data_IF_901268089094
#
_entry.id   IF_901268089094
#
_cell.length_a   1.000
_cell.length_b   1.000
_cell.length_c   1.000
_cell.angle_alpha   90.00
_cell.angle_beta   90.00
_cell.angle_gamma   90.00
#
_symmetry.space_group_name_H-M   'P 1'
#
loop_
_entity.id
_entity.type
_entity.pdbx_description
1 polymer ?
#
# COMPACT_ATOMS: atom_id res chain seq x y z
N UNK A 1 -23.86 14.77 30.68
CA UNK A 1 -23.77 13.35 30.28
C UNK A 1 -22.30 13.59 28.76
N UNK A 2 -21.47 12.53 29.07
CA UNK A 2 -20.42 12.67 28.29
C UNK A 2 -20.78 11.76 27.26
N UNK A 3 -21.30 12.50 25.74
CA UNK A 3 -21.85 11.77 24.63
C UNK A 3 -20.93 10.86 25.00
N UNK A 4 -21.29 8.66 24.67
CA UNK A 4 -20.42 8.04 24.47
C UNK A 4 -19.96 7.95 22.92
N UNK A 5 -18.43 8.32 22.57
CA UNK A 5 -18.42 8.55 21.17
C UNK A 5 -18.23 6.87 20.55
N UNK A 6 -18.90 6.80 19.45
CA UNK A 6 -18.54 5.35 18.87
C UNK A 6 -17.01 4.54 18.62
N UNK A 7 -17.14 3.58 19.24
CA UNK A 7 -15.62 2.83 18.82
C UNK A 7 -15.59 2.40 17.80
N UNK A 8 -13.99 1.82 17.46
CA UNK A 8 -13.65 1.43 16.20
C UNK A 8 -14.63 0.07 15.90
N UNK A 9 -14.35 -0.44 16.92
CA UNK A 9 -15.58 -1.85 16.40
C UNK A 9 -17.03 -1.68 16.59
N UNK A 10 -17.34 -0.95 16.86
CA UNK A 10 -19.03 -0.41 16.92
C UNK A 10 -18.89 0.42 15.11
N UNK A 11 -18.12 1.11 14.92
CA UNK A 11 -17.86 1.46 13.68
C UNK A 11 -17.87 0.70 12.28
N UNK A 12 -17.03 -0.88 12.87
CA UNK A 12 -16.67 -1.34 11.61
C UNK A 12 -18.30 -2.08 11.51
N UNK A 13 -18.76 -2.79 12.45
CA UNK A 13 -20.10 -3.12 12.34
C UNK A 13 -21.23 -2.23 11.52
N UNK A 14 -21.25 -1.23 11.99
CA UNK A 14 -22.37 -0.34 11.15
C UNK A 14 -21.66 -0.27 9.60
N UNK A 15 -20.25 0.00 9.25
CA UNK A 15 -19.72 -0.09 7.92
C UNK A 15 -20.04 -1.41 7.20
N UNK A 16 -20.45 -2.81 7.89
CA UNK A 16 -20.88 -3.60 6.99
C UNK A 16 -22.13 -3.75 7.09
N UNK A 17 -23.08 -3.21 7.90
CA UNK A 17 -24.17 -3.30 8.11
C UNK A 17 -24.28 -2.55 6.76
N UNK A 18 -24.25 -0.99 6.66
CA UNK A 18 -24.19 -0.28 5.33
C UNK A 18 -23.84 -0.79 4.51
N UNK A 19 -22.65 -1.37 4.26
CA UNK A 19 -22.26 -2.48 2.64
C UNK A 19 -23.34 -3.00 2.72
N UNK A 20 -23.75 -4.12 3.43
CA UNK A 20 -24.71 -5.21 3.21
C UNK A 20 -25.90 -4.72 2.99
N UNK A 21 -26.54 -3.14 3.18
CA UNK A 21 -27.87 -2.90 3.12
C UNK A 21 -27.92 -2.92 1.66
N UNK A 22 -27.38 -2.76 0.66
CA UNK A 22 -27.58 -2.85 -0.61
C UNK A 22 -27.35 -1.25 -1.18
N UNK A 23 -26.89 -0.16 -0.24
CA UNK A 23 -26.43 0.96 -0.55
C UNK A 23 -25.00 1.10 -1.47
N UNK A 24 -24.41 -0.02 -1.58
CA UNK A 24 -23.27 0.20 -2.67
C UNK A 24 -23.41 -0.29 -3.53
N UNK A 25 -23.71 -2.37 -3.19
CA UNK A 25 -23.81 -3.02 -4.13
C UNK A 25 -24.58 -4.02 -3.26
N UNK A 26 -25.77 -5.00 -4.21
CA UNK A 26 -26.28 -6.47 -3.71
C UNK A 26 -24.92 -7.56 -4.20
N UNK A 27 -24.67 -8.36 -3.42
CA UNK A 27 -24.27 -9.45 -3.61
C UNK A 27 -22.17 -9.63 -3.95
N UNK A 28 -22.08 -8.84 -3.24
CA UNK A 28 -20.47 -8.36 -3.15
C UNK A 28 -19.65 -9.22 -1.92
N UNK A 29 -18.62 -9.63 -1.80
CA UNK A 29 -17.97 -9.57 -0.55
C UNK A 29 -17.31 -8.27 -0.17
N UNK A 30 -17.15 -7.89 0.46
CA UNK A 30 -16.41 -6.22 0.90
C UNK A 30 -15.36 -6.73 2.03
N UNK A 31 -14.28 -5.81 1.35
CA UNK A 31 -12.72 -6.05 1.55
C UNK A 31 -13.17 -4.49 2.67
N UNK A 32 -12.21 -4.11 3.76
CA UNK A 32 -12.39 -3.03 4.09
C UNK A 32 -10.66 -2.43 4.78
N UNK A 33 -10.71 -1.20 4.79
CA UNK A 33 -9.31 -0.96 5.28
C UNK A 33 -9.58 0.56 6.33
N UNK A 34 -8.84 0.29 7.35
CA UNK A 34 -9.21 1.89 8.47
C UNK A 34 -8.19 2.97 7.25
N UNK A 35 -8.26 4.32 6.71
CA UNK A 35 -7.98 5.08 5.95
C UNK A 35 -7.66 6.11 7.03
N UNK A 36 -8.55 6.68 8.12
CA UNK A 36 -8.06 7.29 9.19
C UNK A 36 -8.89 7.43 10.36
N UNK A 37 -8.47 8.03 11.56
CA UNK A 37 -9.50 8.14 12.52
C UNK A 37 -9.22 9.62 13.33
N UNK A 38 -9.81 10.33 13.31
CA UNK A 38 -10.11 11.73 13.93
C UNK A 38 -11.31 11.37 14.81
N UNK A 39 -10.62 12.22 16.17
CA UNK A 39 -11.55 12.66 17.48
C UNK A 39 -12.94 12.37 16.91
N UNK A 40 -14.03 13.03 15.77
CA UNK A 40 -15.33 13.07 15.11
C UNK A 40 -15.49 12.09 14.12
N UNK A 41 -14.40 11.57 13.53
CA UNK A 41 -14.68 10.52 12.47
C UNK A 41 -13.63 9.67 12.31
N UNK A 42 -14.61 8.69 11.61
CA UNK A 42 -13.52 7.15 11.08
C UNK A 42 -13.74 7.31 9.10
N UNK A 43 -12.54 7.13 8.43
CA UNK A 43 -12.71 6.98 7.57
C UNK A 43 -12.31 5.93 6.43
N UNK A 44 -13.21 4.95 6.14
CA UNK A 44 -12.50 3.44 5.89
C UNK A 44 -12.67 3.45 4.50
N UNK A 45 -12.03 2.81 3.23
CA UNK A 45 -12.28 2.23 2.36
C UNK A 45 -12.88 0.79 2.70
N UNK A 46 -13.72 0.76 1.72
CA UNK A 46 -14.57 0.06 1.27
C UNK A 46 -14.46 -0.62 -0.27
N UNK A 47 -13.65 -2.38 0.12
CA UNK A 47 -13.62 -2.90 -1.50
C UNK A 47 -14.77 -3.51 -1.97
N UNK A 48 -15.52 -3.94 -2.96
CA UNK A 48 -16.15 -4.49 -3.18
C UNK A 48 -15.60 -5.62 -4.49
N UNK A 49 -15.57 -6.72 -3.59
CA UNK A 49 -14.96 -7.79 -4.32
C UNK A 49 -16.39 -9.01 -5.08
N UNK A 50 -16.04 -9.09 -6.29
CA UNK A 50 -17.03 -10.34 -7.00
C UNK A 50 -15.79 -11.86 -6.57
N UNK A 51 -16.47 -12.63 -5.61
CA UNK A 51 -15.46 -13.37 -5.43
C UNK A 51 -15.85 -14.53 -6.66
N UNK A 52 -16.78 -14.51 -6.85
CA UNK A 52 -17.18 -16.16 -7.83
C UNK A 52 -17.17 -15.31 -9.38
N UNK A 53 -16.61 -14.20 -9.80
CA UNK A 53 -16.65 -13.33 -11.00
C UNK A 53 -14.81 -13.43 -11.30
N UNK A 54 -15.08 -13.00 -12.75
CA UNK A 54 -14.01 -13.25 -13.09
C UNK A 54 -12.93 -11.79 -12.24
N UNK A 55 -11.76 -12.00 -12.77
CA UNK A 55 -10.53 -10.88 -12.35
C UNK A 55 -10.56 -9.47 -13.01
N UNK A 56 -11.54 -8.80 -12.35
CA UNK A 56 -11.34 -7.49 -12.68
C UNK A 56 -11.16 -6.59 -11.49
N UNK A 57 -10.73 -5.38 -12.05
CA UNK A 57 -10.82 -4.34 -11.24
C UNK A 57 -11.39 -3.96 -9.90
N UNK A 58 -11.32 -4.04 -8.85
CA UNK A 58 -12.10 -3.80 -7.40
C UNK A 58 -12.60 -2.49 -7.22
N UNK A 59 -13.89 -2.40 -7.68
CA UNK A 59 -14.68 -0.46 -7.07
C UNK A 59 -14.59 -0.98 -5.68
N UNK A 60 -13.57 0.91 -5.13
CA UNK A 60 -13.51 1.18 -3.80
C UNK A 60 -14.15 2.39 -3.24
N UNK A 61 -14.43 2.32 -2.33
CA UNK A 61 -15.26 3.55 -2.14
C UNK A 61 -14.94 4.31 -0.38
N UNK A 62 -15.29 5.42 -0.20
CA UNK A 62 -14.24 5.83 1.00
C UNK A 62 -15.72 5.87 1.86
N UNK A 63 -16.05 5.47 2.79
CA UNK A 63 -17.39 5.45 3.76
C UNK A 63 -16.82 6.30 5.04
N UNK A 64 -17.25 7.44 5.09
CA UNK A 64 -17.31 8.42 6.55
C UNK A 64 -18.40 8.00 7.74
N UNK A 65 -17.55 7.84 8.97
CA UNK A 65 -18.94 7.59 9.78
C UNK A 65 -18.59 8.52 10.92
N UNK A 66 -19.61 9.20 11.14
CA UNK A 66 -19.36 10.46 12.12
C UNK A 66 -19.35 9.57 13.55
N UNK A 67 -18.73 9.72 14.70
CA UNK A 67 -18.42 9.29 15.81
C UNK A 67 -19.58 9.42 16.81
N UNK A 68 -20.09 10.66 16.55
CA UNK A 68 -21.17 11.64 17.61
C UNK A 68 -22.27 11.43 17.36
N UNK A 69 -22.86 11.25 16.04
CA UNK A 69 -24.29 11.08 15.51
C UNK A 69 -24.29 9.75 15.30
N UNK A 70 -23.30 8.65 14.66
CA UNK A 70 -23.66 7.34 14.08
C UNK A 70 -24.03 7.83 12.77
N UNK A 71 -23.73 8.50 11.97
CA UNK A 71 -24.20 9.00 10.68
C UNK A 71 -23.00 8.84 9.81
N UNK A 72 -23.81 8.00 8.58
CA UNK A 72 -22.79 7.70 7.59
C UNK A 72 -23.17 8.17 6.33
N UNK A 73 -21.69 8.87 6.08
CA UNK A 73 -21.70 9.65 4.80
C UNK A 73 -22.21 9.31 3.58
N UNK A 74 -22.61 9.46 2.58
CA UNK A 74 -22.92 9.07 1.05
C UNK A 74 -21.27 8.37 0.71
N UNK A 75 -20.86 7.24 0.26
CA UNK A 75 -20.18 6.90 -0.22
C UNK A 75 -19.44 6.96 -1.59
N UNK A 76 -18.01 7.75 -1.16
CA UNK A 76 -17.35 8.37 -2.26
C UNK A 76 -16.16 7.23 -3.08
N UNK A 77 -16.19 7.64 -4.64
CA UNK A 77 -15.33 6.55 -5.21
C UNK A 77 -14.19 6.81 -4.70
N UNK A 78 -13.18 5.62 -4.70
CA UNK A 78 -11.92 6.21 -4.60
C UNK A 78 -11.28 5.77 -5.90
N UNK A 79 -10.95 6.80 -6.45
CA UNK A 79 -10.15 7.04 -7.89
C UNK A 79 -9.21 8.19 -7.91
N UNK A 80 -8.26 7.81 -8.87
CA UNK A 80 -7.60 8.94 -9.21
C UNK A 80 -8.04 9.57 -10.90
N UNK A 81 -7.98 11.14 -10.24
CA UNK A 81 -8.93 11.48 -11.26
C UNK A 81 -7.71 11.90 -12.75
N UNK A 82 -8.34 12.02 -13.99
CA UNK A 82 -7.14 12.26 -15.12
C UNK A 82 -6.24 13.74 -14.89
N UNK A 83 -7.09 14.30 -13.56
CA UNK A 83 -6.06 15.60 -13.52
C UNK A 83 -4.84 15.39 -12.21
N UNK A 84 -5.35 14.13 -11.61
CA UNK A 84 -4.25 14.04 -10.35
C UNK A 84 -3.54 12.97 -11.41
N UNK A 85 -3.98 12.73 -12.20
CA UNK A 85 -2.83 11.49 -12.78
C UNK A 85 -1.93 12.21 -13.58
N UNK A 86 -1.91 13.43 -14.29
CA UNK A 86 -1.13 14.07 -15.04
C UNK A 86 -0.64 15.08 -14.31
N UNK A 87 -1.32 15.54 -12.97
CA UNK A 87 -0.03 16.10 -11.99
C UNK A 87 1.10 15.65 -11.72
N UNK A 88 0.84 14.36 -11.02
CA UNK A 88 1.71 13.33 -10.38
C UNK A 88 2.68 13.00 -11.27
N UNK A 89 2.15 12.65 -13.14
CA UNK A 89 3.16 11.89 -13.74
C UNK A 89 4.37 13.26 -14.17
N UNK A 90 3.48 14.27 -14.56
CA UNK A 90 4.60 15.72 -14.96
C UNK A 90 5.60 15.95 -13.58
N UNK A 91 4.69 15.75 -12.29
CA UNK A 91 5.53 16.20 -11.35
C UNK A 91 6.61 15.27 -10.86
N UNK A 92 6.96 14.45 -11.24
CA UNK A 92 7.71 12.82 -11.32
C UNK A 92 8.62 12.76 -12.15
N UNK A 93 8.13 12.95 -13.63
CA UNK A 93 9.13 12.38 -14.59
C UNK A 93 9.50 13.70 -15.53
N UNK A 94 8.44 14.72 -15.59
CA UNK A 94 8.49 15.81 -16.02
C UNK A 94 8.23 15.72 -17.81
N UNK A 95 6.91 14.75 -17.73
CA UNK A 95 6.48 13.77 -19.00
C UNK A 95 4.59 14.37 -18.96
N UNK A 96 4.26 13.97 -20.00
CA UNK A 96 2.76 14.93 -19.87
C UNK A 96 2.13 13.27 -20.28
N UNK A 97 1.18 13.28 -19.50
CA UNK A 97 0.02 12.42 -19.94
C UNK A 97 -0.28 12.17 -21.07
N UNK A 98 -0.56 10.89 -21.96
CA UNK A 98 -0.99 10.51 -23.06
C UNK A 98 -2.22 9.89 -22.74
N UNK A 99 -2.12 8.93 -22.25
CA UNK A 99 -3.55 7.54 -21.75
C UNK A 99 -3.30 7.16 -20.80
N UNK A 100 -4.35 6.80 -19.75
CA UNK A 100 -4.44 6.07 -18.91
C UNK A 100 -5.60 4.91 -18.41
N UNK A 101 -4.80 3.55 -18.13
CA UNK A 101 -5.74 2.71 -18.16
C UNK A 101 -5.90 1.71 -16.80
N UNK A 102 -7.03 1.74 -16.16
CA UNK A 102 -7.54 0.78 -14.92
C UNK A 102 -6.47 -0.71 -15.14
N UNK A 103 -5.43 -1.03 -14.61
CA UNK A 103 -4.64 -2.19 -14.51
C UNK A 103 -5.22 -3.37 -14.18
N UNK A 104 -4.56 -3.44 -12.48
CA UNK A 104 -4.73 -4.63 -12.11
C UNK A 104 -5.29 -3.74 -10.17
N UNK A 105 -6.14 -3.96 -9.81
CA UNK A 105 -5.95 -4.09 -8.16
C UNK A 105 -5.28 -4.54 -7.24
N UNK A 106 -4.48 -4.36 -6.42
CA UNK A 106 -3.64 -5.19 -5.24
C UNK A 106 -5.09 -5.02 -4.35
N UNK A 107 -5.03 -6.19 -3.08
CA UNK A 107 -6.17 -6.07 -2.29
C UNK A 107 -6.07 -4.72 -1.39
N UNK A 108 -4.78 -3.63 -1.60
CA UNK A 108 -4.45 -2.12 -0.48
C UNK A 108 -4.10 -1.41 -1.78
N UNK A 109 -4.66 -1.16 -2.77
CA UNK A 109 -4.14 -0.60 -3.82
C UNK A 109 -4.93 -0.53 -5.08
N UNK A 110 -5.07 0.61 -5.66
CA UNK A 110 -5.83 1.16 -7.18
C UNK A 110 -4.17 1.10 -8.12
N UNK A 111 -4.21 0.31 -9.42
CA UNK A 111 -2.96 0.22 -10.22
C UNK A 111 -3.55 1.03 -11.56
N UNK A 112 -3.36 1.95 -12.03
CA UNK A 112 -3.19 2.60 -13.54
C UNK A 112 -2.35 2.21 -14.14
N UNK A 113 -2.31 1.87 -15.52
CA UNK A 113 -0.93 1.52 -16.45
C UNK A 113 -1.49 3.28 -16.87
N UNK A 114 -0.52 3.79 -17.21
CA UNK A 114 -0.22 5.42 -17.62
C UNK A 114 0.96 5.21 -18.71
N UNK A 115 0.62 5.41 -19.71
CA UNK A 115 1.76 6.31 -21.54
C UNK A 115 1.29 7.66 -21.35
N UNK A 116 2.63 7.88 -21.91
CA UNK A 116 3.03 9.64 -21.54
C UNK A 116 3.22 10.15 -23.44
N UNK A 117 3.19 11.54 -23.58
CA UNK A 117 2.97 11.83 -25.03
C UNK A 117 4.66 11.72 -25.21
N UNK A 118 5.21 11.99 -24.91
CA UNK A 118 6.61 11.98 -25.64
C UNK A 118 7.31 10.82 -25.91
N UNK A 119 6.74 9.61 -25.87
CA UNK A 119 7.15 8.45 -26.02
C UNK A 119 6.11 7.09 -25.78
N UNK A 120 5.60 6.47 -26.90
CA UNK A 120 4.71 4.96 -27.18
C UNK A 120 5.62 4.51 -26.07
N UNK A 121 6.72 4.20 -26.06
CA UNK A 121 7.16 2.58 -25.75
C UNK A 121 7.64 3.26 -24.10
N UNK A 122 7.53 3.84 -23.63
CA UNK A 122 7.12 4.04 -22.12
C UNK A 122 5.74 3.95 -21.51
N UNK A 123 5.85 2.68 -20.96
CA UNK A 123 4.49 3.17 -19.62
C UNK A 123 5.20 3.13 -18.18
N UNK A 124 4.19 3.81 -17.26
CA UNK A 124 4.58 4.10 -15.70
C UNK A 124 3.03 2.77 -15.30
N UNK A 125 3.79 2.60 -14.35
CA UNK A 125 2.29 2.19 -12.97
C UNK A 125 2.32 3.29 -11.77
N UNK A 126 1.16 3.45 -12.03
CA UNK A 126 0.65 4.48 -11.13
C UNK A 126 -0.07 4.00 -9.94
N UNK A 127 0.55 4.20 -8.42
CA UNK A 127 -0.47 3.14 -7.92
C UNK A 127 -0.94 3.79 -6.41
N UNK A 128 -2.51 3.70 -6.50
CA UNK A 128 -2.66 4.16 -5.27
C UNK A 128 -2.86 3.42 -4.19
N UNK A 129 -2.59 3.92 -2.81
CA UNK A 129 -2.14 3.07 -2.10
C UNK A 129 -2.44 3.47 -1.03
N UNK A 130 -3.19 2.34 -0.09
CA UNK A 130 -4.41 2.56 1.14
C UNK A 130 -3.18 2.45 2.50
N UNK A 131 -2.23 1.72 2.27
CA UNK A 131 -1.27 1.62 3.15
C UNK A 131 0.42 1.41 2.54
N UNK A 132 1.26 1.64 3.49
CA UNK A 132 2.82 1.81 2.92
C UNK A 132 3.01 3.56 2.57
N UNK A 133 4.01 3.86 3.60
CA UNK A 133 4.51 5.03 3.88
C UNK A 133 5.40 4.92 2.62
N UNK A 134 4.60 5.38 1.05
CA UNK A 134 5.08 6.04 0.02
C UNK A 134 6.70 6.84 -0.34
N UNK A 135 6.90 7.67 0.15
CA UNK A 135 7.81 8.29 0.14
C UNK A 135 9.45 7.00 0.83
N UNK A 136 8.81 6.25 2.33
CA UNK A 136 10.25 5.43 2.67
C UNK A 136 10.08 4.41 1.46
N UNK A 137 9.20 3.84 1.16
CA UNK A 137 9.07 3.03 -0.31
C UNK A 137 9.95 3.14 -0.93
N UNK A 138 9.64 4.88 -1.69
CA UNK A 138 10.53 5.44 -3.04
C UNK A 138 12.30 5.36 -2.51
N UNK A 139 12.61 5.81 -1.08
CA UNK A 139 14.14 5.78 -0.78
C UNK A 139 13.93 4.48 -1.12
N UNK A 140 13.86 3.42 0.33
CA UNK A 140 14.03 2.16 -0.11
C UNK A 140 14.38 1.71 -1.42
N UNK A 141 13.38 1.66 -2.27
CA UNK A 141 13.77 1.21 -3.87
C UNK A 141 14.56 2.11 -4.47
N UNK A 142 15.22 3.31 -3.97
CA UNK A 142 16.14 4.13 -4.70
C UNK A 142 17.79 3.75 -4.12
N UNK A 143 17.59 3.14 -2.65
CA UNK A 143 18.87 2.81 -2.29
C UNK A 143 19.35 1.38 -2.69
N UNK A 144 18.03 0.88 -2.73
CA UNK A 144 18.28 -0.82 -3.33
C UNK A 144 18.81 -1.00 -4.77
N UNK A 145 18.72 0.27 -5.61
CA UNK A 145 18.55 0.57 -7.12
C UNK A 145 19.58 0.89 -7.06
N UNK A 146 20.63 1.72 -6.12
CA UNK A 146 22.05 1.85 -5.95
C UNK A 146 22.62 0.98 -5.69
N UNK A 147 22.97 0.39 -4.57
CA UNK A 147 23.55 -0.66 -3.65
C UNK A 147 23.68 -2.16 -4.22
N UNK A 148 22.49 -2.82 -4.87
CA UNK A 148 22.21 -3.77 -5.20
C UNK A 148 22.37 -4.26 -7.34
N UNK A 149 22.88 -4.84 -7.55
CA UNK A 149 23.28 -5.35 -9.02
C UNK A 149 21.92 -5.59 -9.19
N UNK A 150 21.34 -4.91 -10.61
CA UNK A 150 20.09 -5.12 -11.03
C UNK A 150 19.73 -6.51 -11.56
N UNK A 151 20.85 -6.83 -12.09
CA UNK A 151 21.13 -8.55 -13.06
C UNK A 151 20.45 -9.49 -11.82
N UNK A 152 20.79 -9.36 -10.01
CA UNK A 152 20.62 -10.23 -8.94
C UNK A 152 19.51 -9.63 -8.61
N UNK A 153 18.81 -8.52 -8.67
CA UNK A 153 17.66 -8.29 -7.63
C UNK A 153 17.09 -7.23 -8.67
N UNK A 154 16.30 -6.90 -9.55
CA UNK A 154 15.65 -5.99 -10.59
C UNK A 154 14.31 -5.65 -10.01
N UNK A 155 14.95 -4.25 -9.58
CA UNK A 155 13.86 -3.40 -8.74
C UNK A 155 13.44 -2.33 -10.16
N UNK A 156 11.80 -1.89 -9.99
CA UNK A 156 11.26 -1.27 -11.13
C UNK A 156 11.94 0.30 -10.73
N UNK A 157 12.36 0.98 -11.55
CA UNK A 157 12.72 2.11 -11.11
C UNK A 157 11.22 3.27 -10.55
N UNK A 158 11.98 3.91 -9.56
CA UNK A 158 10.59 4.37 -8.99
C UNK A 158 11.06 6.30 -9.48
N UNK A 159 9.94 6.62 -9.18
CA UNK A 159 9.69 8.54 -9.71
C UNK A 159 8.89 8.86 -8.48
N UNK A 160 9.61 9.39 -7.46
CA UNK A 160 9.12 10.08 -6.34
C UNK A 160 8.23 11.43 -6.46
N UNK A 161 6.70 11.39 -6.16
CA UNK A 161 6.21 12.84 -6.34
C UNK A 161 6.81 13.54 -5.35
N UNK A 162 7.12 15.17 -5.97
CA UNK A 162 7.52 16.10 -4.93
C UNK A 162 6.74 16.39 -3.85
N UNK A 163 6.57 15.88 -2.51
CA UNK A 163 5.83 16.60 -1.54
C UNK A 163 5.09 15.45 -0.88
N UNK A 164 4.81 14.38 -1.97
CA UNK A 164 3.74 13.04 -1.37
C UNK A 164 3.58 12.55 0.00
N UNK A 165 4.67 12.58 0.77
CA UNK A 165 4.47 12.13 2.01
C UNK A 165 3.45 13.20 2.68
N UNK A 166 3.38 14.38 2.74
CA UNK A 166 2.66 15.37 3.16
C UNK A 166 1.39 15.49 2.73
N UNK A 167 1.34 15.13 1.48
CA UNK A 167 -0.41 14.53 0.48
C UNK A 167 -0.79 13.48 1.55
N UNK A 168 -0.22 12.42 1.46
CA UNK A 168 -0.71 10.88 1.84
C UNK A 168 -1.09 11.28 3.59
N UNK A 169 -0.13 12.25 4.43
CA UNK A 169 -0.58 12.03 5.61
C UNK A 169 -1.64 13.20 5.84
N UNK A 170 -2.31 13.93 4.84
CA UNK A 170 -3.23 14.49 4.82
C UNK A 170 -4.81 13.89 3.84
N UNK A 171 -4.42 12.99 2.89
CA UNK A 171 -5.41 12.36 2.22
C UNK A 171 -6.05 11.05 2.88
N UNK A 172 -4.87 10.15 3.51
CA UNK A 172 -4.36 9.36 3.97
C UNK A 172 -4.61 8.39 2.87
N UNK A 173 -3.75 8.32 1.99
CA UNK A 173 -3.51 7.38 0.59
C UNK A 173 -2.46 8.22 0.07
N UNK A 174 -1.28 7.27 -0.62
CA UNK A 174 0.00 7.71 -0.96
C UNK A 174 -0.33 7.22 -2.34
N UNK A 175 0.48 8.02 -3.27
CA UNK A 175 0.62 7.74 -4.93
C UNK A 175 1.87 7.37 -5.25
N UNK A 176 2.42 6.71 -5.79
CA UNK A 176 3.92 6.18 -5.98
C UNK A 176 3.40 5.81 -7.94
N UNK A 177 4.49 5.92 -7.91
CA UNK A 177 5.23 5.80 -9.54
C UNK A 177 6.09 4.87 -9.26
N UNK A 178 5.79 4.36 -10.64
CA UNK A 178 7.04 3.07 -10.97
C UNK A 178 6.90 2.87 -12.53
N UNK A 179 8.24 2.80 -13.14
CA UNK A 179 8.21 2.25 -14.61
C UNK A 179 7.36 0.77 -14.57
N UNK A 180 7.03 0.72 -15.83
CA UNK A 180 5.98 -0.87 -16.07
C UNK A 180 6.90 -1.91 -16.57
N UNK A 181 7.68 -2.98 -15.87
CA UNK A 181 8.27 -3.63 -16.36
C UNK A 181 7.35 -4.67 -17.32
N UNK A 182 7.62 -4.71 -18.73
CA UNK A 182 6.98 -5.83 -19.31
C UNK A 182 7.35 -7.37 -18.70
N UNK A 183 6.43 -8.04 -18.58
CA UNK A 183 6.56 -9.16 -18.23
C UNK A 183 5.50 -10.33 -17.71
N UNK A 184 5.57 -11.29 -17.97
CA UNK A 184 4.63 -12.75 -17.34
C UNK A 184 4.70 -13.18 -15.96
N UNK A 185 3.70 -13.37 -15.30
CA UNK A 185 3.30 -13.99 -14.09
C UNK A 185 4.44 -14.95 -13.65
N UNK A 186 4.99 -15.20 -13.05
CA UNK A 186 5.96 -16.26 -12.56
C UNK A 186 5.16 -17.50 -12.36
N UNK A 187 4.09 -17.46 -11.66
CA UNK A 187 3.02 -18.36 -11.30
C UNK A 187 2.14 -18.90 -12.88
N UNK A 188 2.41 -18.38 -13.92
CA UNK A 188 1.86 -18.53 -15.28
C UNK A 188 2.81 -19.85 -16.05
N UNK A 189 3.91 -19.29 -15.89
CA UNK A 189 5.35 -19.79 -17.13
C UNK A 189 5.84 -20.95 -16.21
N UNK A 190 6.17 -20.44 -14.64
CA UNK A 190 6.71 -21.97 -14.31
C UNK A 190 6.33 -23.44 -13.83
N UNK A 191 4.97 -23.32 -13.60
CA UNK A 191 4.67 -24.42 -14.09
C UNK A 191 5.07 -25.68 -15.31
N UNK A 192 4.85 -24.55 -16.67
CA UNK A 192 5.08 -25.41 -18.05
C UNK A 192 6.35 -24.97 -18.27
N UNK A 193 7.63 -25.01 -17.16
CA UNK A 193 9.08 -25.05 -17.55
C UNK A 193 9.17 -26.33 -17.13
N UNK A 194 10.30 -26.73 -18.48
CA UNK A 194 10.64 -27.93 -18.22
C UNK A 194 11.65 -28.16 -16.60
N UNK A 195 12.45 -29.45 -16.33
CA UNK A 195 13.08 -29.57 -15.16
C UNK A 195 14.04 -28.25 -14.80
N UNK A 196 14.99 -28.59 -15.84
CA UNK A 196 16.39 -27.65 -15.90
C UNK A 196 16.10 -26.36 -15.79
N UNK A 197 15.05 -25.45 -16.78
CA UNK A 197 14.43 -24.10 -16.91
C UNK A 197 14.10 -24.12 -15.40
N UNK A 198 13.35 -25.01 -14.85
CA UNK A 198 13.07 -24.82 -13.62
C UNK A 198 14.11 -24.80 -12.42
N UNK A 199 15.32 -25.34 -12.50
CA UNK A 199 16.30 -25.35 -12.00
C UNK A 199 17.27 -23.92 -11.64
N UNK A 200 16.96 -23.02 -12.83
CA UNK A 200 17.52 -21.85 -13.32
C UNK A 200 17.01 -20.93 -12.33
N UNK A 201 15.56 -21.21 -12.89
CA UNK A 201 14.94 -20.25 -11.93
C UNK A 201 14.97 -20.43 -10.74
N UNK A 202 14.42 -21.60 -10.08
CA UNK A 202 14.88 -21.17 -8.68
C UNK A 202 16.20 -20.51 -7.96
N UNK A 203 17.20 -21.33 -8.69
CA UNK A 203 18.90 -20.53 -8.35
C UNK A 203 18.79 -18.94 -8.28
N UNK A 204 17.94 -18.62 -9.44
CA UNK A 204 17.83 -16.81 -9.57
C UNK A 204 17.10 -16.12 -8.57
N UNK A 205 16.00 -17.32 -8.10
CA UNK A 205 14.78 -16.72 -7.45
C UNK A 205 16.38 -16.69 -5.71
N UNK A 206 16.48 -17.56 -5.68
CA UNK A 206 17.73 -17.85 -4.40
C UNK A 206 18.58 -16.61 -4.55
N UNK A 207 19.22 -16.41 -5.58
CA UNK A 207 20.20 -14.95 -5.63
C UNK A 207 19.64 -14.33 -5.56
N UNK A 208 18.24 -13.86 -6.11
CA UNK A 208 17.62 -12.40 -5.82
C UNK A 208 17.26 -12.59 -3.75
N UNK A 209 16.72 -13.18 -3.47
CA UNK A 209 16.72 -13.13 -1.71
C UNK A 209 17.74 -13.07 -1.31
N UNK A 210 18.87 -14.10 -1.39
CA UNK A 210 20.45 -13.82 -0.65
C UNK A 210 20.89 -12.10 -0.90
N UNK A 211 20.58 -11.52 -2.04
CA UNK A 211 20.58 -9.96 -2.09
C UNK A 211 19.56 -9.17 -1.24
N UNK A 212 18.45 -9.63 -0.78
CA UNK A 212 17.69 -8.94 -0.71
C UNK A 212 18.11 -8.80 1.92
N UNK A 213 18.67 -10.07 1.72
CA UNK A 213 19.58 -9.97 3.08
C UNK A 213 20.62 -9.37 3.04
N UNK A 214 21.45 -9.35 2.18
CA UNK A 214 22.68 -9.18 1.78
C UNK A 214 22.34 -7.11 1.84
N UNK A 215 21.30 -6.48 1.90
CA UNK A 215 21.20 -5.19 2.73
C UNK A 215 21.51 -4.96 3.86
N UNK A 216 22.43 -4.35 3.67
CA UNK A 216 22.74 -3.71 5.49
C UNK A 216 21.90 -3.07 5.94
N UNK A 217 21.40 -3.88 7.41
CA UNK A 217 20.35 -2.92 7.70
C UNK A 217 21.49 -2.24 9.18
N UNK A 218 20.72 -1.30 9.79
CA UNK A 218 21.35 -1.42 11.35
C UNK A 218 21.79 -2.12 12.01
N UNK A 219 23.29 -1.68 13.15
CA UNK A 219 23.60 -2.87 13.97
C UNK A 219 23.16 -3.47 15.29
N UNK A 220 21.39 -2.80 15.15
CA UNK A 220 20.55 -3.17 15.98
C UNK A 220 19.39 -4.25 15.52
N UNK A 221 19.36 -5.47 16.09
CA UNK A 221 18.05 -6.19 15.30
C UNK A 221 16.87 -6.07 16.24
N UNK A 222 16.61 -5.04 15.63
CA UNK A 222 14.72 -4.17 16.25
C UNK A 222 13.97 -4.72 15.69
N UNK A 223 12.54 -5.52 15.78
CA UNK A 223 11.73 -5.76 15.43
C UNK A 223 10.71 -4.55 15.27
N UNK A 224 9.95 -4.63 14.35
CA UNK A 224 9.43 -3.32 13.99
C UNK A 224 9.06 -3.07 11.95
N UNK A 225 8.89 -1.61 12.03
CA UNK A 225 8.36 -1.56 10.83
C UNK A 225 10.00 -1.24 10.01
N UNK A 226 10.71 -1.58 8.82
CA UNK A 226 11.17 -0.77 8.15
C UNK A 226 11.11 0.18 7.55
N UNK A 227 11.56 1.60 7.95
CA UNK A 227 11.55 2.77 7.24
C UNK A 227 12.83 3.54 6.59
N UNK A 228 12.39 3.89 5.49
CA UNK A 228 13.77 4.73 5.27
C UNK A 228 13.15 6.01 4.74
N UNK A 229 14.02 7.09 5.55
CA UNK A 229 14.18 8.73 4.78
C UNK A 229 15.24 9.17 4.05
N UNK A 230 15.07 9.94 3.39
CA UNK A 230 16.04 10.43 2.31
C UNK A 230 16.40 11.82 3.54
N UNK A 231 17.82 12.19 3.79
CA UNK A 231 18.70 12.83 4.40
C UNK A 231 20.16 13.36 3.62
N UNK A 232 20.08 14.54 2.77
CA UNK A 232 20.45 15.40 2.03
C UNK A 232 20.65 13.93 0.74
N UNK A 233 21.67 13.85 0.49
CA UNK A 233 22.02 12.64 -0.88
C UNK A 233 22.10 11.14 0.35
N UNK A 234 22.18 10.74 1.13
CA UNK A 234 21.81 9.45 1.89
C UNK A 234 20.59 9.24 2.55
N UNK A 235 20.10 7.82 2.29
CA UNK A 235 19.12 7.54 2.40
C UNK A 235 19.48 6.83 3.71
N UNK A 236 18.73 7.15 4.89
CA UNK A 236 18.74 6.54 6.17
C UNK A 236 17.56 5.89 6.71
N UNK A 237 18.39 4.47 6.88
CA UNK A 237 17.39 3.30 7.24
C UNK A 237 16.61 3.34 8.90
N UNK A 238 15.78 3.11 8.97
CA UNK A 238 15.21 2.69 10.83
C UNK A 238 14.43 1.86 10.85
N UNK A 239 13.97 1.66 11.98
CA UNK A 239 13.09 0.49 12.58
C UNK A 239 12.54 1.70 13.73
N UNK A 240 10.99 1.44 12.81
CA UNK A 240 9.32 2.32 13.82
C UNK A 240 8.73 1.14 14.02
N UNK A 241 7.64 1.81 15.01
CA UNK A 241 6.43 1.03 14.82
C UNK A 241 5.87 0.82 13.83
N UNK A 242 5.67 -0.69 14.01
CA UNK A 242 4.50 -1.09 12.79
C UNK A 242 3.28 -0.81 12.72
N UNK A 243 2.56 0.25 12.08
CA UNK A 243 1.34 0.96 11.32
C UNK A 243 0.74 0.16 11.64
N UNK A 244 0.03 -0.80 11.54
CA UNK A 244 -1.22 -1.88 11.13
C UNK A 244 -1.90 -1.79 12.44
N UNK A 245 -1.74 -1.81 14.06
CA UNK A 245 -2.24 -2.35 15.08
C UNK A 245 -1.59 -1.08 16.10
N UNK A 246 -0.93 -0.21 15.53
CA UNK A 246 0.19 0.18 16.43
C UNK A 246 0.67 -0.56 17.64
N UNK A 247 0.70 -1.60 17.10
CA UNK A 247 1.56 -2.83 18.13
C UNK A 247 2.71 -3.11 17.42
N UNK A 248 3.44 -2.25 17.63
CA UNK A 248 4.95 -2.17 17.19
C UNK A 248 5.87 -0.73 18.06
N UNK A 249 6.99 -0.88 18.35
CA UNK A 249 7.76 -0.41 18.43
C UNK A 249 9.26 -0.85 17.52
N UNK A 250 10.36 -0.15 17.62
CA UNK A 250 11.38 -0.57 17.52
C UNK A 250 11.65 -1.85 18.90
N UNK A 251 11.22 -3.50 18.53
CA UNK A 251 11.50 -4.58 20.17
C UNK A 251 12.74 -4.81 19.64
N UNK A 252 13.36 -4.38 20.94
CA UNK A 252 14.94 -4.67 20.55
C UNK A 252 15.37 -6.60 21.22
N UNK A 253 13.52 -7.27 21.06
CA UNK A 253 13.42 -8.93 21.11
C UNK A 253 12.28 -9.05 20.96
N UNK A 254 12.24 -10.32 20.78
CA UNK A 254 11.00 -11.04 20.81
C UNK A 254 10.12 -11.11 22.27
N UNK A 255 10.99 -11.09 22.75
CA UNK A 255 10.05 -10.51 24.30
C UNK A 255 9.80 -9.66 24.60
N UNK A 256 10.28 -8.57 24.08
CA UNK A 256 9.77 -7.17 24.29
C UNK A 256 8.45 -7.06 23.52
N UNK A 257 8.57 -7.44 22.07
CA UNK A 257 7.28 -7.34 21.22
C UNK A 257 6.06 -8.23 22.14
N UNK A 258 6.06 -9.38 22.97
CA UNK A 258 5.45 -10.08 23.30
C UNK A 258 4.72 -9.88 24.48
N UNK A 259 5.89 -8.78 25.24
CA UNK A 259 4.90 -8.17 26.48
C UNK A 259 4.15 -6.87 25.94
N UNK A 260 5.06 -6.60 25.21
CA UNK A 260 3.54 -5.18 24.58
C UNK A 260 2.59 -5.38 23.88
N UNK A 261 2.65 -6.48 22.96
CA UNK A 261 1.54 -7.17 22.17
C UNK A 261 0.56 -7.66 23.84
N UNK A 262 0.86 -8.44 24.58
CA UNK A 262 -0.13 -9.23 24.98
C UNK A 262 -0.68 -7.59 26.47
N UNK A 263 -0.11 -6.93 26.77
CA UNK A 263 -0.23 -5.64 27.65
C UNK A 263 -1.81 -4.92 26.55
N UNK A 264 -1.28 -4.76 25.61
CA UNK A 264 -2.01 -4.25 24.29
C UNK A 264 -3.18 -4.90 24.40
N UNK A 265 -3.70 -6.77 24.20
CA UNK A 265 -4.64 -7.42 24.01
C UNK A 265 -5.16 -7.16 25.38
N UNK A 266 -4.83 -7.23 26.22
CA UNK A 266 -5.37 -7.24 27.54
C UNK A 266 -6.24 -6.10 27.85
N UNK A 267 -5.79 -4.60 27.41
CA UNK A 267 -6.13 -3.07 27.67
C UNK A 267 -7.40 -3.20 26.45
N UNK A 268 -7.46 -4.15 25.21
CA UNK A 268 -8.62 -4.04 24.40
C UNK A 268 -9.64 -4.96 25.34
N UNK A 269 -9.56 -5.85 25.87
CA UNK A 269 -10.33 -6.59 26.69
C UNK A 269 -11.14 -5.89 27.97
N UNK A 270 -10.34 -4.63 28.92
CA UNK A 270 -10.95 -4.33 29.47
C UNK A 270 -12.28 -3.36 29.19
N UNK A 271 -12.58 -3.26 28.10
CA UNK A 271 -13.72 -2.73 27.55
C UNK A 271 -14.87 -3.36 26.95
#
# INVERSE_FOLDING_TARGET
>A
MSEELMTRDEAVSALLAFVYSGALVLRRGVGYALIGATPTTFSWSAALEDIDGPAMPVDRYCVKIDRRSKKISPPEPIILSKVDLSEAILSATGLHLASLTRFTDGALSISYKVTVQESLDIAYVLQLRHYGNVASMDSLMALISKRVDPHVLPVPPVYPIPGEKRRQDTAGMGRQITFLIPGVMASITYPRLSHDEKLVFIRRVAFAFQACWSIPLLGTHLIGELTATDVGDEVVLSIEPDRHHSLGGPFSSVRKYLQAYIKSSLIALEK
#
